data_IF_322383469508
#
_entry.id   IF_322383469508
#
_cell.length_a   1.000
_cell.length_b   1.000
_cell.length_c   1.000
_cell.angle_alpha   90.00
_cell.angle_beta   90.00
_cell.angle_gamma   90.00
#
_symmetry.space_group_name_H-M   'P 1'
#
loop_
_entity.id
_entity.type
_entity.pdbx_description
1 polymer ?
#
# COMPACT_ATOMS: atom_id res chain seq x y z
N UNK A 1 3.68 24.33 22.38
CA UNK A 1 2.61 24.35 21.08
C UNK A 1 2.56 23.02 20.53
N UNK A 2 1.43 22.37 20.65
CA UNK A 2 1.16 20.96 20.05
C UNK A 2 1.21 21.32 18.70
N UNK A 3 1.64 20.34 17.66
CA UNK A 3 0.56 20.47 16.18
C UNK A 3 0.60 18.90 16.06
N UNK A 4 0.26 18.97 14.63
CA UNK A 4 -0.71 17.35 14.06
C UNK A 4 -0.03 18.41 12.30
N UNK A 5 0.70 16.85 11.82
CA UNK A 5 0.82 17.13 10.10
C UNK A 5 -0.53 17.03 9.81
N UNK A 6 -0.65 17.48 8.38
CA UNK A 6 -1.71 16.92 7.23
C UNK A 6 -1.87 15.52 6.82
N UNK A 7 -0.29 14.86 7.10
CA UNK A 7 0.15 13.84 6.70
C UNK A 7 -0.09 12.76 7.51
N UNK A 8 -1.14 13.00 8.44
CA UNK A 8 -1.39 12.22 9.62
C UNK A 8 -2.59 11.27 8.91
N UNK A 9 -3.14 10.37 9.59
CA UNK A 9 -3.74 9.16 9.12
C UNK A 9 -5.08 9.81 9.31
N UNK A 10 -5.44 10.64 10.10
CA UNK A 10 -6.32 11.57 10.55
C UNK A 10 -6.11 12.72 10.63
N UNK A 11 -6.91 13.71 9.99
CA UNK A 11 -6.27 15.07 10.18
C UNK A 11 -7.00 15.76 11.57
N UNK A 12 -6.46 16.67 11.97
CA UNK A 12 -6.81 17.13 13.46
C UNK A 12 -5.97 18.93 13.13
N UNK A 13 -6.84 19.51 13.74
CA UNK A 13 -7.25 21.10 13.57
C UNK A 13 -7.27 21.39 15.44
N UNK A 14 -6.87 22.91 15.54
CA UNK A 14 -6.70 23.16 16.90
C UNK A 14 -8.08 24.36 16.98
N UNK A 15 -8.91 24.22 18.08
CA UNK A 15 -10.60 24.98 17.96
C UNK A 15 -10.61 26.50 17.96
N UNK A 16 -10.10 26.84 19.36
CA UNK A 16 -9.97 27.92 19.90
C UNK A 16 -9.35 29.20 19.55
N UNK A 17 -9.26 29.20 17.94
CA UNK A 17 -8.15 30.55 17.75
C UNK A 17 -9.54 31.03 16.46
N UNK A 18 -10.28 32.04 17.00
CA UNK A 18 -11.45 32.89 16.18
C UNK A 18 -11.49 34.85 16.56
N UNK A 19 -10.99 34.95 14.97
CA UNK A 19 -11.25 34.46 13.65
C UNK A 19 -9.71 33.66 13.50
N UNK A 20 -10.28 32.12 12.86
CA UNK A 20 -9.44 31.43 11.89
C UNK A 20 -8.44 32.20 10.90
N UNK A 21 -7.11 32.40 11.24
CA UNK A 21 -6.49 32.40 9.94
C UNK A 21 -6.39 31.72 8.80
N UNK A 22 -6.89 30.75 8.89
CA UNK A 22 -7.08 29.32 7.88
C UNK A 22 -8.83 29.63 7.42
N UNK A 23 -9.12 30.35 6.63
CA UNK A 23 -10.41 30.37 6.15
C UNK A 23 -11.04 29.29 5.60
N UNK A 24 -11.60 28.93 6.24
CA UNK A 24 -13.02 27.21 5.87
C UNK A 24 -12.65 26.48 5.39
N UNK A 25 -11.32 26.33 5.58
CA UNK A 25 -11.19 25.26 4.34
C UNK A 25 -11.44 23.44 5.10
N UNK A 26 -13.04 23.59 4.28
CA UNK A 26 -13.39 22.34 4.32
C UNK A 26 -14.49 21.99 5.55
N UNK A 27 -15.43 20.64 4.75
CA UNK A 27 -16.46 20.35 5.66
C UNK A 27 -16.52 19.44 6.25
N UNK A 28 -16.67 19.39 7.59
CA UNK A 28 -15.50 19.99 8.36
C UNK A 28 -14.97 19.38 9.51
N UNK A 29 -14.04 20.07 10.24
CA UNK A 29 -13.63 19.18 11.48
C UNK A 29 -14.75 19.78 12.70
N UNK A 30 -15.17 20.81 12.61
CA UNK A 30 -16.53 21.00 13.65
C UNK A 30 -17.70 21.91 12.88
N UNK A 31 -18.82 21.20 12.66
CA UNK A 31 -20.29 21.63 12.51
C UNK A 31 -20.31 23.31 11.58
N UNK A 32 -20.53 22.76 10.46
CA UNK A 32 -21.03 23.49 9.46
C UNK A 32 -21.29 24.82 9.86
N UNK A 33 -20.50 26.06 9.50
CA UNK A 33 -20.39 27.70 9.56
C UNK A 33 -20.85 27.97 8.32
N UNK A 34 -22.42 28.45 7.98
CA UNK A 34 -22.68 29.15 7.12
C UNK A 34 -21.78 30.36 6.19
N UNK A 35 -21.17 29.78 5.40
CA UNK A 35 -20.78 30.90 4.17
C UNK A 35 -20.68 30.57 2.91
N UNK A 36 -21.11 31.31 2.00
CA UNK A 36 -21.40 30.81 0.81
C UNK A 36 -23.13 30.68 0.27
N UNK A 37 -23.82 30.30 -0.45
CA UNK A 37 -25.10 29.43 -0.94
C UNK A 37 -24.25 27.89 -0.83
N UNK A 38 -23.58 27.14 -0.97
CA UNK A 38 -22.82 25.86 -1.25
C UNK A 38 -23.58 24.93 -0.60
N UNK A 39 -24.52 23.67 -1.41
CA UNK A 39 -24.48 22.41 -0.61
C UNK A 39 -23.24 21.50 0.47
N UNK A 40 -23.81 21.79 1.59
CA UNK A 40 -22.93 21.13 2.48
C UNK A 40 -23.07 19.77 2.28
N UNK A 41 -22.49 18.78 2.28
CA UNK A 41 -22.18 17.17 2.25
C UNK A 41 -21.71 17.29 3.43
N UNK A 42 -21.65 16.24 4.43
CA UNK A 42 -21.17 15.84 5.40
C UNK A 42 -19.93 14.20 4.74
N UNK A 43 -18.65 14.50 5.26
CA UNK A 43 -17.93 13.68 5.22
C UNK A 43 -17.02 12.70 6.42
N UNK A 44 -16.91 11.76 6.00
CA UNK A 44 -16.28 11.13 7.21
C UNK A 44 -15.30 10.22 6.61
N UNK A 45 -13.68 10.43 7.67
CA UNK A 45 -12.75 9.49 6.81
C UNK A 45 -12.94 7.73 7.32
N UNK A 46 -12.84 7.18 5.85
CA UNK A 46 -13.56 5.51 6.50
C UNK A 46 -12.42 4.92 6.99
N UNK A 47 -12.43 3.80 7.97
CA UNK A 47 -11.27 3.13 8.31
C UNK A 47 -12.18 1.83 8.34
N UNK A 48 -11.30 0.66 8.17
CA UNK A 48 -11.62 -0.78 8.54
C UNK A 48 -11.71 -0.98 9.65
N UNK A 49 -12.61 -2.31 10.15
CA UNK A 49 -12.42 -3.29 11.75
C UNK A 49 -11.52 -3.67 11.47
N UNK A 50 -10.41 -3.72 12.51
CA UNK A 50 -9.23 -4.17 13.05
C UNK A 50 -8.33 -3.36 12.46
N UNK A 51 -8.00 -1.95 12.29
CA UNK A 51 -7.14 -1.44 11.42
C UNK A 51 -6.67 -0.59 12.25
N UNK A 52 -4.74 -1.20 12.47
CA UNK A 52 -3.92 0.26 13.36
C UNK A 52 -3.37 1.50 12.68
N UNK A 53 -3.91 1.96 13.71
CA UNK A 53 -4.24 3.87 12.99
C UNK A 53 -3.04 4.12 13.80
N UNK A 54 -2.19 4.32 13.57
CA UNK A 54 -0.53 5.88 13.74
C UNK A 54 -1.54 6.72 13.56
N UNK A 55 -0.81 7.49 14.69
CA UNK A 55 -0.89 9.16 14.50
C UNK A 55 0.63 9.79 15.46
N UNK A 56 0.77 10.89 14.51
CA UNK A 56 2.46 11.68 15.65
C UNK A 56 1.55 13.08 15.50
N UNK A 57 2.52 13.31 16.89
CA UNK A 57 1.96 14.72 17.21
C UNK A 57 3.34 15.01 17.42
N UNK A 58 3.52 16.68 17.10
CA UNK A 58 4.74 17.55 17.45
C UNK A 58 4.29 18.68 18.66
N UNK A 59 5.59 18.58 19.50
CA UNK A 59 5.50 20.08 20.50
C UNK A 59 6.76 20.28 20.49
N UNK A 60 6.64 21.76 20.92
CA UNK A 60 8.34 22.43 21.48
C UNK A 60 8.35 22.16 22.83
N UNK A 61 7.91 21.35 23.33
CA UNK A 61 7.80 21.14 25.22
C UNK A 61 7.81 19.54 25.19
N UNK A 62 8.39 19.63 26.30
CA UNK A 62 8.52 17.63 26.93
C UNK A 62 6.81 17.50 27.71
N UNK A 63 6.09 18.43 27.48
CA UNK A 63 5.32 17.94 28.17
C UNK A 63 4.33 17.04 27.71
N UNK A 64 4.03 16.14 28.23
CA UNK A 64 3.12 14.56 27.82
C UNK A 64 1.66 15.35 27.02
N UNK A 65 1.54 14.78 25.85
CA UNK A 65 0.02 14.57 25.49
C UNK A 65 -0.61 13.50 25.65
N UNK A 66 -1.99 14.19 25.95
CA UNK A 66 -2.91 13.21 26.31
C UNK A 66 -4.32 12.84 25.04
N UNK A 67 -4.26 11.43 24.39
CA UNK A 67 -4.93 11.27 23.11
C UNK A 67 -6.12 10.76 23.72
N UNK A 68 -7.15 10.86 23.33
CA UNK A 68 -8.34 10.07 23.67
C UNK A 68 -9.80 10.43 22.93
N UNK A 69 -10.36 9.26 22.61
CA UNK A 69 -11.51 8.88 21.71
C UNK A 69 -13.04 8.71 21.95
N UNK A 70 -14.20 9.47 21.11
CA UNK A 70 -15.17 9.82 21.54
C UNK A 70 -16.39 8.97 20.67
N UNK A 71 -17.02 8.95 21.07
CA UNK A 71 -18.67 8.64 19.97
C UNK A 71 -19.67 9.49 20.69
N UNK A 72 -20.21 10.61 19.70
CA UNK A 72 -21.11 11.80 20.47
C UNK A 72 -20.88 12.71 21.44
N UNK A 73 -20.89 12.57 22.82
CA UNK A 73 -20.45 12.64 23.78
C UNK A 73 -19.98 12.06 24.74
N UNK A 74 -19.83 10.72 24.63
CA UNK A 74 -19.20 9.61 25.42
C UNK A 74 -17.75 9.45 25.20
N UNK A 75 -16.71 9.23 26.14
CA UNK A 75 -15.88 8.58 25.70
C UNK A 75 -15.72 7.20 25.65
N UNK A 76 -15.05 7.05 25.14
CA UNK A 76 -14.14 5.28 24.47
C UNK A 76 -13.00 5.02 25.38
N UNK A 77 -12.11 5.93 25.09
CA UNK A 77 -10.94 5.32 26.16
C UNK A 77 -9.89 6.75 26.22
N UNK A 78 -9.14 6.59 26.89
CA UNK A 78 -7.75 7.16 26.98
C UNK A 78 -6.42 6.74 26.41
N UNK A 79 -5.87 7.00 25.29
CA UNK A 79 -5.24 5.68 24.29
C UNK A 79 -3.64 6.04 24.77
N UNK A 80 -3.12 5.01 25.27
CA UNK A 80 -1.77 5.27 26.35
C UNK A 80 -0.67 5.58 24.73
N UNK A 81 0.43 6.13 25.19
CA UNK A 81 1.12 6.86 23.35
C UNK A 81 2.69 5.90 23.68
N UNK A 82 3.24 5.68 22.80
CA UNK A 82 4.51 4.91 22.63
C UNK A 82 5.72 6.53 22.57
N UNK A 83 6.26 6.75 23.51
CA UNK A 83 7.07 8.01 23.53
C UNK A 83 8.31 7.52 22.56
N UNK A 84 8.92 8.24 21.63
CA UNK A 84 10.06 8.12 20.88
C UNK A 84 10.06 10.09 21.27
N UNK A 85 11.31 10.39 21.63
CA UNK A 85 11.97 11.79 21.46
C UNK A 85 13.23 11.51 20.58
N UNK A 86 13.44 12.48 19.32
CA UNK A 86 13.75 12.86 19.12
C UNK A 86 14.69 14.18 18.79
N UNK A 87 15.98 14.59 19.07
CA UNK A 87 16.27 15.48 19.23
C UNK A 87 17.22 16.49 18.32
N UNK A 88 17.08 17.61 18.19
CA UNK A 88 17.34 18.69 17.11
C UNK A 88 18.49 19.59 17.80
N UNK A 89 19.25 19.60 16.69
CA UNK A 89 20.81 20.87 17.16
C UNK A 89 20.26 22.22 17.36
N UNK A 90 19.72 22.32 17.40
CA UNK A 90 18.88 24.06 17.34
C UNK A 90 17.74 24.36 18.03
N UNK A 91 16.27 23.91 17.57
CA UNK A 91 15.17 23.78 18.81
C UNK A 91 15.25 22.55 18.97
N UNK A 92 14.24 22.01 20.15
CA UNK A 92 13.92 20.96 20.76
C UNK A 92 12.09 20.52 19.96
N UNK A 93 12.48 19.75 19.18
CA UNK A 93 10.90 19.33 18.42
C UNK A 93 10.83 17.92 19.19
N UNK A 94 9.60 17.55 20.08
CA UNK A 94 9.10 16.43 20.98
C UNK A 94 8.22 15.66 20.17
N UNK A 95 8.56 14.64 19.58
CA UNK A 95 7.45 13.74 18.78
C UNK A 95 6.99 12.84 20.01
N UNK A 96 5.79 12.51 20.02
CA UNK A 96 4.79 11.44 20.57
C UNK A 96 3.64 10.74 19.73
N UNK A 97 3.97 9.55 19.38
CA UNK A 97 3.71 8.51 18.73
C UNK A 97 2.23 7.79 19.63
N UNK A 98 0.97 7.56 18.83
CA UNK A 98 -0.17 7.25 19.47
C UNK A 98 -0.74 5.87 18.44
N UNK A 99 -0.86 4.46 18.91
CA UNK A 99 -1.19 3.13 18.30
C UNK A 99 -2.52 2.97 18.74
N UNK A 100 -3.83 3.20 17.80
CA UNK A 100 -4.59 2.95 18.28
C UNK A 100 -5.41 1.84 17.39
N UNK A 101 -5.73 0.50 17.85
CA UNK A 101 -6.41 -0.69 17.34
C UNK A 101 -7.58 0.08 17.33
N UNK A 102 -8.34 -0.32 15.83
CA UNK A 102 -10.08 0.15 16.02
C UNK A 102 -10.89 -1.08 16.31
N UNK A 103 -10.77 -1.43 17.05
CA UNK A 103 -11.73 -2.81 17.67
C UNK A 103 -12.57 -2.48 17.78
N UNK A 104 -13.74 -3.66 18.26
CA UNK A 104 -15.18 -3.64 18.24
C UNK A 104 -15.75 -2.73 19.47
N UNK A 105 -14.94 -1.75 19.91
CA UNK A 105 -15.24 -0.29 20.55
C UNK A 105 -15.42 0.59 19.90
N UNK A 106 -14.98 0.70 18.47
CA UNK A 106 -14.59 1.60 17.65
C UNK A 106 -16.23 0.98 16.63
N UNK A 107 -16.59 -0.08 16.36
CA UNK A 107 -17.55 -0.61 15.00
C UNK A 107 -18.76 0.38 15.41
N UNK A 108 -19.19 0.31 13.78
CA UNK A 108 -20.57 0.63 13.53
C UNK A 108 -20.55 2.64 14.26
N UNK A 109 -19.61 3.20 14.28
CA UNK A 109 -19.62 4.40 15.25
C UNK A 109 -19.28 5.67 14.44
N UNK A 110 -19.74 6.95 14.00
CA UNK A 110 -18.64 7.86 14.23
C UNK A 110 -17.72 8.18 15.22
N UNK A 111 -16.63 8.16 14.99
CA UNK A 111 -15.42 8.47 16.40
C UNK A 111 -14.57 9.67 15.99
N UNK A 112 -14.45 10.72 17.06
CA UNK A 112 -13.18 11.26 16.80
C UNK A 112 -12.57 10.96 18.25
N UNK A 113 -11.15 12.03 17.67
CA UNK A 113 -10.46 12.25 18.80
C UNK A 113 -9.89 13.66 19.46
N UNK A 114 -9.73 13.58 20.73
CA UNK A 114 -8.64 15.39 21.32
C UNK A 114 -7.62 14.91 21.58
N UNK A 115 -6.36 15.48 21.24
CA UNK A 115 -4.99 15.75 21.80
C UNK A 115 -4.41 16.77 22.57
N UNK A 116 -4.34 16.67 23.39
CA UNK A 116 -4.14 17.68 24.46
C UNK A 116 -2.66 18.01 24.98
N UNK A 117 -2.42 18.90 25.64
CA UNK A 117 -1.38 19.64 25.68
C UNK A 117 -1.46 20.91 26.59
N UNK A 118 -1.43 20.59 27.80
CA UNK A 118 -1.97 21.71 28.74
C UNK A 118 -3.37 22.60 28.48
N UNK A 119 -2.91 23.94 28.09
CA UNK A 119 -4.65 24.51 27.12
C UNK A 119 -4.25 24.68 26.17
N UNK A 120 -4.09 23.83 25.34
CA UNK A 120 -4.04 23.61 23.67
C UNK A 120 -4.74 22.16 23.73
N UNK A 121 -6.01 21.92 22.78
CA UNK A 121 -6.60 21.47 22.11
C UNK A 121 -6.69 21.25 21.03
N UNK A 122 -6.35 19.77 20.36
CA UNK A 122 -6.32 19.67 18.97
C UNK A 122 -7.34 18.92 19.09
N UNK A 123 -8.54 18.90 17.83
CA UNK A 123 -9.60 17.80 17.54
C UNK A 123 -9.57 17.29 16.35
N UNK A 124 -9.64 15.94 16.09
CA UNK A 124 -9.69 15.12 15.15
C UNK A 124 -11.08 16.11 14.08
N UNK A 125 -10.56 15.52 12.64
CA UNK A 125 -12.23 15.62 11.83
C UNK A 125 -13.00 13.66 12.39
N UNK A 126 -14.29 13.81 12.43
CA UNK A 126 -14.60 12.63 12.86
C UNK A 126 -14.38 11.22 11.53
N UNK A 127 -14.25 10.37 11.80
CA UNK A 127 -13.79 9.13 10.86
C UNK A 127 -15.35 8.44 11.27
N UNK A 128 -15.53 6.58 10.52
CA UNK A 128 -16.41 6.15 10.57
C UNK A 128 -15.26 4.51 10.48
N UNK A 129 -15.85 3.61 10.93
CA UNK A 129 -15.09 2.52 11.50
C UNK A 129 -16.14 1.03 11.15
N UNK A 130 -16.13 0.49 10.12
CA UNK A 130 -17.07 -0.56 9.69
C UNK A 130 -16.44 -1.22 8.46
N UNK A 131 -16.80 -2.83 8.13
CA UNK A 131 -16.25 -3.65 7.25
C UNK A 131 -15.92 -3.51 6.20
N UNK A 132 -15.00 -2.86 5.70
CA UNK A 132 -14.61 -2.35 4.15
C UNK A 132 -14.09 -3.74 3.56
N UNK A 133 -13.73 -4.38 3.94
CA UNK A 133 -13.46 -5.80 3.26
C UNK A 133 -13.99 -6.47 1.99
N UNK A 134 -15.40 -6.20 1.62
CA UNK A 134 -16.21 -6.30 0.65
C UNK A 134 -16.20 -4.64 -0.65
N UNK A 135 -15.74 -3.42 0.09
CA UNK A 135 -15.53 -2.35 -0.93
C UNK A 135 -13.72 -2.09 -1.26
N UNK A 136 -13.11 -3.13 -0.87
CA UNK A 136 -11.29 -3.38 -0.95
C UNK A 136 -11.73 -4.28 -1.91
N UNK A 137 -11.95 -5.49 -2.01
CA UNK A 137 -11.98 -6.14 -2.75
C UNK A 137 -12.92 -6.12 -4.17
N UNK A 138 -13.57 -5.02 -4.19
CA UNK A 138 -14.25 -4.42 -5.31
C UNK A 138 -13.35 -3.05 -6.37
N UNK A 139 -12.29 -2.72 -5.42
CA UNK A 139 -11.44 -1.77 -5.76
C UNK A 139 -12.12 -0.37 -5.87
N UNK A 140 -13.25 -0.22 -4.81
CA UNK A 140 -14.34 0.93 -4.84
C UNK A 140 -13.84 1.78 -3.69
N UNK A 141 -12.98 1.04 -2.68
CA UNK A 141 -11.95 1.62 -1.70
C UNK A 141 -10.17 2.02 -2.04
N UNK A 142 -9.96 2.16 -1.74
CA UNK A 142 -8.03 2.31 -2.11
C UNK A 142 -7.56 2.55 -0.43
N UNK A 143 -6.84 1.69 -0.33
CA UNK A 143 -5.29 1.71 0.89
C UNK A 143 -4.92 2.78 0.07
N UNK A 144 -4.73 3.43 0.98
CA UNK A 144 -2.94 4.64 0.61
C UNK A 144 -2.29 4.56 1.77
N UNK A 145 -0.97 4.03 1.05
CA UNK A 145 0.20 3.81 2.23
C UNK A 145 1.31 4.92 1.59
N UNK A 146 1.99 5.61 2.76
CA UNK A 146 2.83 5.88 2.30
C UNK A 146 4.47 6.73 3.61
N UNK A 147 4.96 6.63 3.23
CA UNK A 147 6.39 7.00 3.79
C UNK A 147 7.51 8.40 3.05
N UNK A 148 7.91 8.77 4.03
CA UNK A 148 9.07 9.78 3.30
C UNK A 148 10.55 9.16 4.62
N UNK A 149 10.53 8.37 4.78
CA UNK A 149 11.64 7.88 5.03
C UNK A 149 13.04 7.48 4.35
N UNK A 150 13.18 7.52 3.11
CA UNK A 150 14.18 7.62 2.39
C UNK A 150 14.82 8.90 1.94
N UNK A 151 14.19 9.44 1.92
CA UNK A 151 14.25 11.09 1.76
C UNK A 151 15.53 11.50 2.68
N UNK A 152 16.50 12.30 1.98
CA UNK A 152 17.72 12.86 2.35
C UNK A 152 16.75 14.48 3.15
N UNK A 153 16.76 14.55 4.44
CA UNK A 153 15.52 15.18 5.38
C UNK A 153 14.04 14.95 4.88
N UNK A 154 13.69 14.05 5.68
CA UNK A 154 12.68 13.15 6.21
C UNK A 154 11.58 13.68 6.72
N UNK A 155 11.78 14.85 7.47
CA UNK A 155 10.60 15.86 8.44
C UNK A 155 10.76 17.23 7.05
N UNK A 156 9.64 16.95 5.91
CA UNK A 156 9.52 17.75 5.34
C UNK A 156 9.17 19.28 5.59
N UNK A 157 9.71 20.18 5.33
CA UNK A 157 9.74 21.56 5.57
C UNK A 157 8.41 22.06 6.16
N UNK A 158 8.11 21.95 7.28
CA UNK A 158 6.58 22.14 7.99
C UNK A 158 5.48 21.39 8.02
N UNK A 159 6.07 19.86 8.07
CA UNK A 159 4.59 19.09 7.51
C UNK A 159 4.89 17.93 9.40
N UNK A 160 5.73 18.01 10.00
CA UNK A 160 6.62 17.72 11.37
C UNK A 160 5.55 16.56 11.37
N UNK A 161 6.59 15.69 10.74
CA UNK A 161 6.39 14.13 10.81
C UNK A 161 7.98 13.44 10.82
N UNK A 162 8.34 13.16 12.14
CA UNK A 162 9.68 12.06 12.28
C UNK A 162 9.09 10.37 11.63
N UNK A 163 9.48 10.35 10.83
CA UNK A 163 8.83 8.73 10.01
C UNK A 163 10.26 7.64 10.61
N UNK A 164 11.40 8.48 10.84
CA UNK A 164 12.44 7.03 11.98
C UNK A 164 11.59 6.99 13.37
N UNK A 165 11.26 7.85 13.62
CA UNK A 165 10.73 7.75 15.20
C UNK A 165 9.02 6.94 15.08
N UNK A 166 8.97 6.49 14.06
CA UNK A 166 7.27 5.77 13.86
C UNK A 166 7.23 4.74 14.38
N UNK A 167 6.18 4.06 14.87
CA UNK A 167 5.80 2.54 15.46
C UNK A 167 5.60 1.34 14.57
N UNK A 168 5.02 1.55 13.34
CA UNK A 168 4.64 1.38 12.44
C UNK A 168 5.51 0.30 11.75
N UNK A 169 5.15 -0.73 11.28
CA UNK A 169 5.88 -2.05 10.40
C UNK A 169 6.51 -1.00 9.10
N UNK A 170 7.63 -0.77 8.76
CA UNK A 170 8.33 -0.29 7.53
C UNK A 170 7.83 1.07 7.86
N UNK A 171 7.59 1.48 8.70
CA UNK A 171 7.47 3.07 9.34
C UNK A 171 6.36 4.08 8.23
N UNK A 172 5.23 3.41 7.62
CA UNK A 172 3.85 3.84 6.78
C UNK A 172 2.94 4.70 8.03
N UNK A 173 2.40 5.31 7.39
CA UNK A 173 1.27 6.27 7.52
C UNK A 173 -0.45 5.54 5.97
N UNK A 174 -0.80 5.26 6.92
CA UNK A 174 -2.08 5.00 5.85
C UNK A 174 -3.60 5.86 5.35
N UNK A 175 -4.65 5.80 4.90
CA UNK A 175 -5.88 6.37 5.04
C UNK A 175 -6.48 5.76 3.98
N UNK A 176 -7.35 5.39 4.02
CA UNK A 176 -8.64 4.99 3.06
C UNK A 176 -9.40 5.86 2.03
N UNK A 177 -9.47 6.01 1.16
CA UNK A 177 -10.06 7.14 0.31
C UNK A 177 -10.89 5.97 -0.75
N UNK A 178 -12.66 6.64 -1.34
CA UNK A 178 -13.39 6.07 -1.90
C UNK A 178 -13.22 6.54 -3.45
N UNK A 179 -12.24 5.40 -4.26
CA UNK A 179 -11.50 5.77 -5.47
C UNK A 179 -11.84 5.27 -6.46
N UNK A 180 -11.74 5.12 -7.97
CA UNK A 180 -11.24 4.15 -9.08
C UNK A 180 -10.25 4.40 -9.42
N UNK A 181 -9.76 3.34 -9.80
CA UNK A 181 -8.40 3.64 -11.25
C UNK A 181 -9.15 3.11 -12.15
N UNK A 182 -9.02 4.13 -13.42
CA UNK A 182 -8.62 4.79 -15.01
C UNK A 182 -7.76 4.62 -15.38
N UNK A 183 -7.71 3.47 -16.30
CA UNK A 183 -6.50 3.25 -17.07
C UNK A 183 -6.78 4.02 -18.18
N UNK A 184 -5.55 5.06 -18.48
CA UNK A 184 -4.96 6.26 -19.46
C UNK A 184 -5.02 5.60 -20.91
N UNK A 185 -6.39 5.36 -21.55
CA UNK A 185 -6.76 4.78 -22.73
C UNK A 185 -6.39 3.34 -22.56
N UNK A 186 -7.25 2.82 -22.63
CA UNK A 186 -7.04 1.39 -23.53
C UNK A 186 -6.95 1.69 -24.74
N UNK A 187 -6.00 2.10 -25.47
CA UNK A 187 -6.09 2.27 -26.96
C UNK A 187 -6.16 1.68 -27.75
N UNK A 188 -7.12 1.66 -29.17
CA UNK A 188 -7.81 1.17 -29.88
C UNK A 188 -6.24 0.85 -30.73
N UNK A 189 -6.43 -0.58 -31.25
CA UNK A 189 -4.94 -1.69 -31.84
C UNK A 189 -4.53 -1.56 -32.99
N UNK A 190 -4.42 -0.29 -33.28
CA UNK A 190 -4.57 0.90 -34.25
C UNK A 190 -3.15 1.68 -34.08
N UNK A 191 -2.25 2.09 -33.36
CA UNK A 191 -1.19 2.29 -32.86
C UNK A 191 -0.36 1.50 -33.10
N UNK A 192 0.44 0.81 -34.13
CA UNK A 192 1.25 -0.18 -34.85
C UNK A 192 2.20 1.00 -35.23
N UNK A 193 3.38 1.37 -34.82
CA UNK A 193 4.79 1.80 -35.13
C UNK A 193 5.18 1.37 -36.40
N UNK A 194 4.68 1.75 -37.65
CA UNK A 194 5.17 1.46 -38.90
C UNK A 194 6.56 2.07 -39.15
N UNK A 195 7.60 1.21 -38.64
CA UNK A 195 8.90 1.62 -38.71
C UNK A 195 10.07 0.75 -37.88
N UNK A 196 9.35 -0.20 -37.01
CA UNK A 196 10.27 -0.99 -36.48
C UNK A 196 10.29 -1.90 -37.44
N UNK A 197 11.57 -2.59 -37.41
CA UNK A 197 11.93 -3.65 -38.34
C UNK A 197 11.96 -4.73 -37.37
N UNK A 198 11.91 -4.77 -36.08
CA UNK A 198 11.30 -5.99 -35.06
C UNK A 198 9.89 -5.66 -34.29
N UNK A 199 9.39 -6.76 -34.72
CA UNK A 199 7.68 -6.90 -34.39
C UNK A 199 8.18 -7.82 -33.16
N UNK A 200 8.29 -7.26 -32.15
CA UNK A 200 8.37 -7.72 -30.71
C UNK A 200 6.87 -6.50 -29.69
N UNK A 201 5.73 -7.42 -29.91
CA UNK A 201 4.81 -6.37 -29.31
C UNK A 201 5.38 -6.28 -27.45
N UNK A 202 6.02 -5.21 -27.35
CA UNK A 202 6.31 -4.77 -26.17
C UNK A 202 4.71 -4.70 -25.42
N UNK A 203 4.33 -5.09 -24.50
CA UNK A 203 3.18 -5.39 -24.40
C UNK A 203 2.67 -3.78 -23.72
N UNK A 204 1.78 -3.27 -24.18
CA UNK A 204 1.13 -1.67 -23.74
C UNK A 204 0.69 -1.89 -22.27
N UNK A 205 -0.37 -3.22 -21.96
CA UNK A 205 -0.79 -3.28 -21.24
C UNK A 205 -0.31 -3.42 -19.51
N UNK A 206 1.00 -3.26 -19.88
CA UNK A 206 2.21 -3.00 -18.38
C UNK A 206 2.30 -0.99 -17.87
N UNK A 207 2.58 -0.53 -19.22
CA UNK A 207 2.69 1.22 -19.26
C UNK A 207 1.71 2.14 -19.04
N UNK A 208 0.81 1.91 -19.87
CA UNK A 208 -0.35 2.83 -19.91
C UNK A 208 -0.17 3.37 -17.97
N UNK A 209 -0.13 4.79 -18.04
CA UNK A 209 -0.64 5.38 -17.17
C UNK A 209 -1.84 5.14 -16.24
N UNK A 210 -2.04 4.77 -14.78
CA UNK A 210 -3.09 4.78 -14.16
C UNK A 210 -3.58 6.20 -13.54
N UNK A 211 -5.05 6.62 -14.11
CA UNK A 211 -5.46 7.96 -13.16
C UNK A 211 -6.34 7.32 -12.24
N UNK A 212 -5.94 7.85 -10.84
CA UNK A 212 -6.42 7.55 -9.85
C UNK A 212 -7.97 8.67 -9.75
N UNK A 213 -8.87 8.48 -9.55
CA UNK A 213 -9.70 9.35 -9.71
C UNK A 213 -10.87 8.72 -8.10
N UNK A 214 -10.97 10.10 -7.77
CA UNK A 214 -11.48 9.97 -5.98
C UNK A 214 -13.58 10.23 -6.41
N UNK A 215 -13.60 9.60 -6.12
CA UNK A 215 -15.25 9.92 -5.63
C UNK A 215 -15.80 11.10 -4.73
N UNK A 216 -16.28 11.20 -4.59
CA UNK A 216 -16.86 12.96 -3.67
C UNK A 216 -16.09 13.00 -2.35
N UNK A 217 -14.84 13.64 -2.57
CA UNK A 217 -14.39 14.19 -1.18
C UNK A 217 -14.81 15.33 -0.77
N UNK A 218 -14.28 16.40 0.13
CA UNK A 218 -13.86 17.56 0.07
C UNK A 218 -12.54 18.19 -0.33
N UNK A 219 -12.94 19.45 0.00
CA UNK A 219 -11.39 19.88 -0.56
C UNK A 219 -8.98 20.18 1.53
N UNK A 220 -8.54 19.55 2.92
CA UNK A 220 -7.45 19.34 3.40
C UNK A 220 -7.40 17.31 2.53
N UNK A 221 -8.62 16.85 2.36
CA UNK A 221 -8.03 15.80 1.79
C UNK A 221 -7.39 15.44 -0.09
N UNK A 222 -7.56 16.32 -0.73
CA UNK A 222 -6.71 16.54 -1.82
C UNK A 222 -5.52 17.24 -1.77
N UNK A 223 -5.44 18.06 -0.80
CA UNK A 223 -4.36 18.31 0.09
C UNK A 223 -3.47 17.33 0.43
N UNK A 224 -4.08 16.93 1.59
CA UNK A 224 -3.27 15.86 1.86
C UNK A 224 -3.24 14.36 0.73
N UNK A 225 -3.69 14.33 -0.43
CA UNK A 225 -3.48 13.45 -0.86
C UNK A 225 -2.01 14.03 -1.98
N UNK A 226 -2.36 14.95 -1.86
CA UNK A 226 -0.93 15.72 -3.05
C UNK A 226 -0.09 16.11 -2.35
N UNK A 227 -0.06 15.72 -1.29
CA UNK A 227 1.26 15.87 -0.08
C UNK A 227 2.22 14.79 -0.19
N UNK A 228 0.88 13.76 0.26
CA UNK A 228 1.70 11.99 0.16
C UNK A 228 1.62 11.62 -1.19
N UNK A 229 1.66 11.64 -2.39
CA UNK A 229 1.84 11.46 -3.13
C UNK A 229 3.04 12.51 -3.81
N UNK A 230 3.19 13.26 -3.02
CA UNK A 230 4.89 13.86 -3.23
C UNK A 230 6.41 12.72 -2.41
N UNK A 231 5.53 12.16 -2.18
CA UNK A 231 6.52 11.34 -1.12
C UNK A 231 7.93 10.10 -1.68
N UNK A 232 8.31 9.44 -0.67
CA UNK A 232 9.56 8.67 -1.90
C UNK A 232 8.87 7.17 -2.16
N UNK A 233 7.88 7.32 -1.16
CA UNK A 233 6.92 5.24 -1.56
C UNK A 233 5.50 6.18 -1.25
N UNK A 234 4.68 6.15 -2.12
CA UNK A 234 2.95 6.35 -1.86
C UNK A 234 2.66 5.37 -3.48
N UNK A 235 1.59 4.24 -2.15
CA UNK A 235 1.30 3.18 -2.56
C UNK A 235 0.03 3.09 -2.62
N UNK A 236 -1.11 2.74 -3.95
CA UNK A 236 -2.30 2.02 -3.88
C UNK A 236 -2.34 0.76 -3.90
N UNK A 237 -3.36 0.35 -2.57
CA UNK A 237 -3.60 -0.92 -2.42
C UNK A 237 -2.67 -1.83 -2.52
N UNK A 238 -1.26 -1.49 -2.30
CA UNK A 238 0.10 -2.09 -1.79
C UNK A 238 0.91 -1.93 -3.34
N UNK A 239 0.86 -1.45 -4.23
CA UNK A 239 1.25 -0.92 -5.95
C UNK A 239 2.16 0.04 -5.42
N UNK A 240 3.66 0.14 -5.59
CA UNK A 240 3.80 1.92 -5.38
C UNK A 240 3.99 2.21 -6.87
N UNK A 241 3.50 3.70 -6.27
CA UNK A 241 3.66 4.37 -7.72
C UNK A 241 4.15 6.03 -7.56
N UNK A 242 4.94 6.73 -8.71
CA UNK A 242 4.97 7.95 -8.55
C UNK A 242 3.91 8.58 -9.48
N UNK A 243 3.58 9.82 -8.90
CA UNK A 243 2.85 10.83 -9.62
C UNK A 243 3.75 11.69 -10.74
N UNK A 244 2.50 11.82 -11.93
CA UNK A 244 2.94 12.77 -12.41
C UNK A 244 1.70 13.68 -12.61
N UNK A 245 2.51 14.75 -13.31
CA UNK A 245 2.17 16.81 -13.05
C UNK A 245 1.56 16.94 -11.56
N UNK A 246 0.16 17.46 -11.43
CA UNK A 246 -0.61 18.00 -10.40
C UNK A 246 -1.62 17.16 -10.26
N UNK A 247 -2.58 17.27 -9.40
CA UNK A 247 -3.68 16.60 -9.09
C UNK A 247 -4.80 17.59 -9.88
N UNK A 248 -5.28 17.10 -10.31
CA UNK A 248 -6.53 17.83 -11.44
C UNK A 248 -8.10 17.70 -10.23
N UNK A 249 -8.53 18.89 -10.08
CA UNK A 249 -9.43 18.50 -8.98
C UNK A 249 -10.97 19.53 -9.41
N UNK A 250 -12.11 18.76 -9.87
CA UNK A 250 -13.25 19.47 -10.19
C UNK A 250 -14.14 19.85 -8.82
N UNK A 251 -14.87 21.16 -8.91
CA UNK A 251 -15.91 20.96 -7.78
C UNK A 251 -16.81 20.56 -8.29
N UNK A 252 -18.17 20.14 -7.67
CA UNK A 252 -19.51 19.21 -7.49
C UNK A 252 -20.38 19.75 -7.69
N UNK A 253 -20.97 20.80 -9.03
CA UNK A 253 -21.47 21.78 -8.65
C UNK A 253 -21.65 22.95 -7.84
N UNK A 254 -22.74 23.16 -6.80
CA UNK A 254 -22.58 23.98 -6.07
C UNK A 254 -22.35 22.91 -4.85
N UNK A 255 -22.10 22.04 -4.37
CA UNK A 255 -21.63 21.35 -3.27
C UNK A 255 -19.95 21.79 -2.43
N UNK A 256 -19.98 21.63 -1.42
CA UNK A 256 -18.63 21.09 -0.54
C UNK A 256 -17.49 20.07 -1.13
N UNK A 257 -18.31 19.50 -2.00
CA UNK A 257 -17.50 18.40 -2.48
C UNK A 257 -16.81 18.56 -4.06
N UNK A 258 -15.98 17.52 -4.03
CA UNK A 258 -14.31 17.58 -4.91
C UNK A 258 -14.64 16.43 -5.52
N UNK A 259 -14.16 16.07 -6.98
CA UNK A 259 -13.34 15.11 -7.29
C UNK A 259 -11.97 15.39 -7.81
N UNK A 260 -11.10 14.49 -7.55
CA UNK A 260 -9.53 14.22 -7.93
C UNK A 260 -9.15 13.61 -9.14
N UNK A 261 -8.18 13.38 -9.54
CA UNK A 261 -7.52 13.04 -10.78
C UNK A 261 -6.19 13.03 -9.99
N UNK A 262 -5.45 12.03 -10.25
CA UNK A 262 -4.12 11.49 -10.32
C UNK A 262 -3.22 11.24 -11.12
N UNK A 263 -2.91 11.17 -11.84
CA UNK A 263 -1.55 10.69 -13.08
C UNK A 263 -1.11 9.90 -12.25
N UNK A 264 -0.83 8.74 -12.74
CA UNK A 264 0.17 7.66 -11.74
C UNK A 264 0.73 6.68 -12.47
N UNK A 265 2.16 6.84 -12.31
CA UNK A 265 3.29 5.49 -13.04
C UNK A 265 3.53 4.68 -12.18
N UNK A 266 3.10 3.45 -12.32
CA UNK A 266 3.85 2.69 -11.54
C UNK A 266 5.36 2.36 -11.32
N UNK A 267 6.19 2.01 -10.21
CA UNK A 267 7.48 2.67 -9.80
C UNK A 267 8.41 1.64 -10.43
N UNK A 268 8.06 0.32 -10.59
CA UNK A 268 8.85 -0.81 -11.31
C UNK A 268 8.48 -0.88 -13.04
N UNK A 269 7.77 0.07 -13.44
CA UNK A 269 7.83 0.40 -15.03
C UNK A 269 8.74 1.12 -15.05
N UNK A 270 9.20 2.22 -14.02
CA UNK A 270 10.49 3.03 -14.54
C UNK A 270 11.20 2.50 -14.81
N UNK A 271 11.60 1.61 -13.79
CA UNK A 271 13.23 0.82 -14.24
C UNK A 271 13.55 -0.05 -15.74
N UNK A 272 12.45 -0.08 -16.45
CA UNK A 272 12.20 -0.30 -17.77
C UNK A 272 12.98 0.46 -18.87
N UNK A 273 13.12 2.07 -18.79
CA UNK A 273 12.93 2.81 -20.00
C UNK A 273 14.41 3.55 -19.46
N UNK A 274 14.95 3.15 -18.35
CA UNK A 274 16.41 3.63 -18.27
C UNK A 274 17.25 2.93 -19.63
N UNK A 275 17.15 3.87 -20.28
CA UNK A 275 17.94 3.40 -21.85
C UNK A 275 19.52 3.53 -21.59
N UNK A 276 19.94 2.02 -22.50
CA UNK A 276 21.17 2.06 -22.51
C UNK A 276 22.28 2.83 -22.96
N UNK A 277 22.63 4.09 -22.40
CA UNK A 277 23.58 5.04 -22.84
C UNK A 277 25.07 4.43 -23.41
N UNK A 278 25.39 3.41 -24.26
CA UNK A 278 26.37 3.67 -24.88
C UNK A 278 27.49 3.29 -24.05
N UNK A 279 27.78 2.76 -23.14
CA UNK A 279 29.04 1.89 -22.71
C UNK A 279 28.90 0.72 -23.25
N UNK A 280 29.94 0.35 -23.92
CA UNK A 280 29.83 -1.32 -24.43
C UNK A 280 30.59 -1.93 -23.46
N UNK A 281 29.86 -2.48 -22.57
CA UNK A 281 30.02 -3.63 -21.81
C UNK A 281 29.50 -5.00 -22.29
N UNK A 282 30.39 -5.78 -21.91
CA UNK A 282 29.83 -7.35 -22.93
C UNK A 282 28.10 -7.75 -22.72
N UNK A 283 27.48 -7.80 -23.62
CA UNK A 283 26.15 -8.24 -23.31
C UNK A 283 25.90 -9.81 -22.59
N UNK A 284 24.92 -9.73 -22.01
CA UNK A 284 24.97 -10.99 -21.13
C UNK A 284 24.16 -11.84 -22.18
N UNK A 285 25.49 -13.13 -22.00
CA UNK A 285 24.27 -13.85 -23.41
C UNK A 285 22.88 -14.36 -22.75
N UNK A 286 21.85 -13.92 -23.07
CA UNK A 286 20.47 -14.30 -22.93
C UNK A 286 20.62 -15.95 -23.65
N UNK A 287 19.97 -16.77 -22.16
CA UNK A 287 19.89 -17.93 -23.12
C UNK A 287 18.85 -18.28 -23.91
N UNK A 288 18.83 -18.33 -25.05
CA UNK A 288 18.11 -18.44 -25.83
C UNK A 288 17.21 -20.01 -25.77
N UNK A 289 16.03 -19.80 -24.72
CA UNK A 289 14.96 -20.63 -24.84
C UNK A 289 14.52 -20.38 -22.92
N UNK A 290 13.46 -20.17 -23.35
CA UNK A 290 12.49 -19.87 -22.01
C UNK A 290 12.26 -20.93 -21.33
N UNK A 291 13.01 -20.63 -19.86
CA UNK A 291 13.17 -21.26 -18.73
C UNK A 291 12.33 -21.32 -18.49
N UNK A 292 12.05 -23.14 -17.95
CA UNK A 292 10.35 -23.89 -17.39
C UNK A 292 10.02 -23.28 -16.06
N UNK A 293 9.50 -23.60 -15.67
CA UNK A 293 9.14 -23.44 -14.49
C UNK A 293 7.76 -24.67 -14.09
N UNK A 294 7.95 -25.22 -13.05
CA UNK A 294 6.95 -26.51 -12.55
C UNK A 294 6.15 -26.20 -11.23
N UNK A 295 4.97 -26.65 -11.34
CA UNK A 295 3.78 -26.22 -10.17
C UNK A 295 3.38 -27.67 -9.83
N UNK A 296 3.21 -28.20 -8.99
CA UNK A 296 1.87 -29.64 -8.84
C UNK A 296 2.35 -30.29 -7.78
N UNK A 297 1.95 -31.45 -7.68
CA UNK A 297 2.11 -32.57 -6.95
C UNK A 297 3.04 -33.84 -6.83
N UNK A 298 3.84 -33.67 -5.84
CA UNK A 298 5.28 -35.08 -5.96
C UNK A 298 4.97 -36.03 -4.77
N UNK A 299 5.78 -37.16 -5.01
CA UNK A 299 5.25 -38.30 -4.14
C UNK A 299 7.14 -38.09 -2.91
N UNK A 300 8.20 -37.95 -3.47
CA UNK A 300 9.08 -37.39 -2.71
C UNK A 300 8.72 -36.10 -1.76
N UNK A 301 10.19 -36.35 -0.90
CA UNK A 301 10.22 -34.85 -0.09
C UNK A 301 11.70 -34.23 -0.85
N UNK A 302 12.09 -34.78 -0.96
CA UNK A 302 13.02 -34.36 -2.08
C UNK A 302 13.33 -35.02 -3.59
N UNK A 303 11.86 -34.23 -4.54
CA UNK A 303 11.78 -34.69 -6.04
C UNK A 303 12.77 -34.37 -6.92
N UNK A 304 13.00 -35.49 -7.78
CA UNK A 304 14.07 -35.61 -8.77
C UNK A 304 13.25 -34.67 -9.99
N UNK A 305 14.27 -34.42 -10.75
CA UNK A 305 13.76 -34.29 -12.32
C UNK A 305 12.53 -34.40 -13.18
N UNK A 306 12.18 -35.98 -13.06
CA UNK A 306 11.56 -36.38 -13.60
C UNK A 306 10.04 -36.45 -12.86
N UNK A 307 9.94 -36.28 -11.24
CA UNK A 307 8.97 -36.50 -10.66
C UNK A 307 8.40 -35.03 -10.95
N UNK A 308 9.04 -33.77 -11.26
CA UNK A 308 9.37 -32.28 -11.27
C UNK A 308 8.73 -31.84 -12.67
N UNK A 309 8.81 -32.86 -13.35
CA UNK A 309 8.41 -32.71 -15.24
C UNK A 309 7.61 -33.08 -15.74
N UNK A 310 6.77 -34.26 -14.67
CA UNK A 310 5.42 -34.83 -14.30
C UNK A 310 4.06 -33.62 -14.23
N UNK A 311 4.52 -32.42 -13.61
CA UNK A 311 3.93 -31.37 -12.91
C UNK A 311 3.44 -30.11 -14.19
N UNK A 312 2.50 -29.88 -14.02
CA UNK A 312 2.19 -28.75 -14.31
C UNK A 312 3.21 -27.59 -15.04
N UNK A 313 3.58 -27.57 -16.31
CA UNK A 313 4.82 -26.71 -16.50
C UNK A 313 4.13 -25.58 -16.72
N UNK A 314 4.94 -23.98 -16.60
CA UNK A 314 4.74 -22.86 -17.11
C UNK A 314 5.75 -22.11 -17.36
N UNK A 315 5.54 -21.32 -18.15
CA UNK A 315 6.83 -20.51 -18.81
C UNK A 315 6.94 -19.17 -17.28
N UNK A 316 8.27 -19.53 -17.33
CA UNK A 316 9.58 -18.65 -16.23
C UNK A 316 9.50 -17.30 -16.56
N UNK A 317 9.15 -15.89 -15.99
CA UNK A 317 9.78 -14.77 -16.02
C UNK A 317 10.22 -14.30 -15.04
N UNK A 318 11.47 -14.06 -15.46
CA UNK A 318 12.42 -13.16 -14.08
C UNK A 318 11.20 -11.72 -13.64
N UNK A 319 10.27 -11.95 -13.19
CA UNK A 319 9.87 -11.11 -12.81
C UNK A 319 9.30 -11.25 -11.06
N UNK A 320 8.55 -10.36 -10.25
CA UNK A 320 8.04 -10.18 -9.14
C UNK A 320 6.55 -10.72 -9.25
N UNK A 321 6.13 -11.98 -10.02
CA UNK A 321 4.88 -12.11 -10.33
C UNK A 321 4.20 -13.05 -9.24
N UNK A 322 2.91 -12.78 -9.03
CA UNK A 322 1.78 -13.39 -8.27
C UNK A 322 1.24 -14.70 -9.06
N UNK A 323 1.01 -16.00 -9.15
CA UNK A 323 0.47 -16.91 -9.23
C UNK A 323 -0.24 -17.39 -8.12
N UNK A 324 -1.52 -17.85 -8.70
CA UNK A 324 -2.69 -18.41 -7.53
C UNK A 324 -2.67 -20.04 -8.49
N UNK A 325 -2.30 -20.97 -7.27
CA UNK A 325 -2.46 -22.27 -7.74
C UNK A 325 -3.62 -23.03 -7.23
N UNK A 326 -4.39 -23.96 -7.46
CA UNK A 326 -5.26 -24.68 -6.38
C UNK A 326 -4.54 -26.03 -6.26
N UNK A 327 -4.81 -26.54 -4.71
CA UNK A 327 -4.19 -27.47 -4.83
C UNK A 327 -4.86 -28.77 -3.98
N UNK A 328 -4.57 -29.53 -4.00
CA UNK A 328 -5.36 -31.07 -3.47
C UNK A 328 -4.94 -31.24 -1.79
N UNK A 329 -5.74 -31.24 -1.19
CA UNK A 329 -5.50 -31.98 0.41
C UNK A 329 -4.56 -32.94 0.56
N UNK A 330 -4.23 -33.30 1.26
CA UNK A 330 -3.40 -34.48 1.67
C UNK A 330 -2.45 -34.66 0.75
N UNK A 331 -2.04 -34.11 -0.17
CA UNK A 331 -0.97 -34.19 -1.37
C UNK A 331 0.43 -33.77 -0.90
N UNK A 332 1.34 -33.79 -1.39
CA UNK A 332 2.77 -32.70 -1.26
C UNK A 332 3.06 -31.73 -2.35
N UNK A 333 2.37 -30.77 -2.34
CA UNK A 333 2.53 -29.37 -3.05
C UNK A 333 4.28 -29.36 -3.52
N UNK A 334 4.79 -29.21 -4.21
CA UNK A 334 5.69 -28.88 -5.03
C UNK A 334 6.07 -27.84 -6.02
N UNK A 335 6.75 -26.73 -6.26
CA UNK A 335 7.19 -25.73 -6.94
C UNK A 335 8.92 -25.61 -7.40
N UNK A 336 9.39 -25.76 -8.09
CA UNK A 336 10.39 -25.85 -8.76
C UNK A 336 10.95 -24.77 -10.44
N UNK A 337 11.94 -24.15 -9.78
CA UNK A 337 12.02 -22.91 -10.57
C UNK A 337 13.59 -22.75 -11.04
N UNK A 338 14.19 -21.79 -12.10
CA UNK A 338 15.38 -21.59 -11.95
C UNK A 338 16.24 -20.81 -11.41
N UNK A 339 16.67 -21.45 -10.40
CA UNK A 339 18.15 -20.97 -8.94
C UNK A 339 18.46 -19.22 -9.61
N UNK A 340 18.31 -18.87 -10.89
CA UNK A 340 18.68 -17.49 -11.51
C UNK A 340 17.58 -16.30 -11.38
N UNK A 341 16.61 -17.14 -10.59
CA UNK A 341 15.04 -16.05 -10.15
C UNK A 341 15.03 -16.24 -8.63
N UNK A 342 15.94 -16.61 -8.09
CA UNK A 342 16.60 -16.18 -6.33
C UNK A 342 15.53 -16.90 -5.68
N UNK A 343 15.54 -16.73 -4.14
CA UNK A 343 14.81 -16.90 -3.45
C UNK A 343 13.34 -17.57 -3.46
N UNK A 344 12.19 -18.29 -3.16
CA UNK A 344 11.02 -17.74 -2.29
C UNK A 344 10.99 -16.98 -1.10
N UNK A 345 10.13 -15.99 -1.67
CA UNK A 345 10.20 -15.04 -0.07
C UNK A 345 8.90 -14.85 0.85
N UNK A 346 7.68 -15.40 0.02
CA UNK A 346 6.16 -16.32 0.72
C UNK A 346 5.81 -16.57 -0.44
N UNK A 347 4.80 -17.06 0.67
CA UNK A 347 4.00 -18.33 0.08
C UNK A 347 2.34 -18.40 1.34
N UNK A 348 1.36 -17.90 -0.05
CA UNK A 348 0.09 -18.06 1.25
C UNK A 348 -0.80 -18.61 0.55
N UNK A 349 -2.13 -18.82 1.72
CA UNK A 349 -3.05 -19.00 1.07
C UNK A 349 -4.00 -17.99 0.89
N UNK A 350 -5.09 -17.87 0.13
CA UNK A 350 -6.09 -16.95 -0.50
C UNK A 350 -6.64 -16.42 1.09
N UNK A 351 -6.63 -16.96 2.25
CA UNK A 351 -6.88 -16.28 3.79
C UNK A 351 -5.96 -15.63 4.03
N UNK A 352 -4.61 -15.18 3.48
CA UNK A 352 -3.82 -14.39 3.95
C UNK A 352 -2.59 -15.23 5.04
N UNK A 353 -2.78 -16.27 5.39
CA UNK A 353 -2.11 -17.30 6.13
C UNK A 353 -0.71 -17.94 5.65
N UNK A 354 0.53 -17.47 6.22
CA UNK A 354 1.52 -17.67 5.86
C UNK A 354 2.41 -18.80 5.75
N UNK A 355 2.47 -20.08 4.67
CA UNK A 355 3.29 -21.16 4.97
C UNK A 355 4.52 -21.10 4.61
N UNK A 356 5.68 -20.33 4.20
CA UNK A 356 6.94 -20.48 3.56
C UNK A 356 7.25 -21.06 4.62
N UNK A 357 7.63 -21.28 6.13
CA UNK A 357 8.20 -21.86 7.32
C UNK A 357 7.69 -23.58 7.01
N UNK A 358 6.82 -23.91 6.27
CA UNK A 358 6.19 -25.44 6.01
C UNK A 358 6.87 -26.44 4.60
N UNK A 359 7.77 -25.27 4.15
CA UNK A 359 8.63 -25.80 2.74
C UNK A 359 10.15 -26.15 3.17
N UNK A 360 10.40 -27.49 2.36
CA UNK A 360 11.87 -27.67 2.62
C UNK A 360 12.13 -26.90 0.84
N UNK A 361 13.40 -26.55 1.14
CA UNK A 361 14.15 -26.05 -0.42
C UNK A 361 15.20 -27.22 -0.37
N UNK A 362 15.23 -27.61 -1.72
CA UNK A 362 16.03 -28.54 -2.08
C UNK A 362 16.56 -27.55 -3.19
N UNK A 363 17.88 -28.05 -4.03
CA UNK A 363 18.33 -27.73 -4.90
C UNK A 363 19.10 -29.00 -6.03
N UNK A 364 18.47 -29.02 -7.79
CA UNK A 364 19.13 -30.13 -8.53
C UNK A 364 19.23 -29.21 -10.47
N UNK A 365 20.08 -29.65 -10.61
CA UNK A 365 20.32 -29.35 -12.34
C UNK A 365 19.40 -30.42 -12.63
N UNK A 366 18.93 -29.61 -13.72
CA UNK A 366 17.91 -30.34 -15.16
C UNK A 366 17.81 -29.99 -16.40
N UNK A 367 18.11 -31.25 -17.09
CA UNK A 367 17.95 -30.88 -18.43
C UNK A 367 17.07 -30.46 -19.36
N UNK A 368 17.26 -29.12 -20.54
CA UNK A 368 16.74 -28.73 -21.01
C UNK A 368 17.49 -28.34 -22.52
N UNK A 369 16.75 -29.51 -23.12
CA UNK A 369 18.09 -29.87 -24.77
C UNK A 369 19.42 -29.85 -24.77
N UNK A 370 20.10 -29.43 -24.35
CA UNK A 370 21.06 -29.03 -24.42
C UNK A 370 22.08 -28.48 -23.48
N UNK A 371 21.41 -27.78 -22.17
CA UNK A 371 21.45 -27.05 -21.62
C UNK A 371 21.42 -27.79 -20.21
N UNK A 372 22.19 -27.68 -18.95
CA UNK A 372 21.92 -28.23 -17.46
C UNK A 372 21.29 -26.85 -17.20
N UNK A 373 20.64 -26.95 -16.22
CA UNK A 373 20.06 -25.48 -15.59
C UNK A 373 19.81 -26.01 -14.24
N UNK A 374 20.26 -24.98 -13.14
CA UNK A 374 19.90 -25.41 -11.49
C UNK A 374 18.85 -24.88 -11.45
N UNK A 375 17.98 -25.93 -10.64
CA UNK A 375 17.02 -25.13 -10.15
C UNK A 375 16.54 -25.01 -8.57
N UNK A 376 15.92 -24.16 -8.26
CA UNK A 376 15.65 -24.28 -6.72
C UNK A 376 14.22 -24.82 -6.78
N UNK A 377 14.10 -26.03 -5.64
CA UNK A 377 12.94 -26.77 -5.26
C UNK A 377 12.56 -26.40 -4.19
N UNK A 378 10.82 -26.35 -3.90
CA UNK A 378 10.46 -25.80 -2.73
C UNK A 378 9.34 -27.17 -2.38
N UNK A 379 9.50 -27.55 -1.62
CA UNK A 379 8.84 -29.09 -1.30
C UNK A 379 7.74 -29.16 -0.14
N UNK A 380 6.49 -29.10 -0.09
CA UNK A 380 5.97 -29.48 0.94
C UNK A 380 6.13 -30.30 2.23
N UNK A 381 6.63 -29.68 3.50
CA UNK A 381 7.38 -30.68 4.77
C UNK A 381 6.32 -31.90 5.25
N UNK A 382 4.68 -31.30 5.12
CA UNK A 382 3.69 -32.56 6.12
C UNK A 382 2.66 -32.24 5.13
N UNK A 383 1.90 -32.86 4.43
CA UNK A 383 0.91 -32.62 3.21
C UNK A 383 -0.34 -31.90 4.13
N UNK A 384 -1.38 -31.32 4.03
CA UNK A 384 -1.86 -30.15 4.45
C UNK A 384 -3.29 -31.69 4.60
N UNK A 385 -3.54 -31.51 6.03
CA UNK A 385 -4.54 -32.20 6.41
C UNK A 385 -5.46 -31.78 7.11
N UNK A 386 -5.53 -30.76 7.16
CA UNK A 386 -6.49 -29.26 7.45
C UNK A 386 -7.08 -28.14 7.19
N UNK A 387 -7.81 -28.00 6.27
CA UNK A 387 -8.22 -26.83 6.70
C UNK A 387 -9.84 -26.65 6.74
N UNK A 388 -10.25 -25.36 7.38
CA UNK A 388 -12.00 -25.57 7.87
C UNK A 388 -12.30 -24.84 6.48
N UNK A 389 -13.69 -25.40 6.14
CA UNK A 389 -14.35 -25.64 5.55
C UNK A 389 -13.91 -25.43 3.52
N UNK A 390 -14.81 -25.67 2.50
CA UNK A 390 -14.40 -26.99 1.24
C UNK A 390 -14.08 -25.57 0.20
N UNK A 391 -13.54 -26.55 -0.90
CA UNK A 391 -13.24 -25.85 -2.08
C UNK A 391 -12.44 -24.79 -2.30
N UNK A 392 -10.92 -25.84 -3.08
CA UNK A 392 -9.97 -24.54 -3.94
C UNK A 392 -9.56 -24.26 -3.09
N UNK A 393 -8.17 -24.62 -1.96
CA UNK A 393 -7.21 -23.74 -1.55
C UNK A 393 -5.95 -23.19 -2.78
N UNK A 394 -6.25 -22.05 -2.93
CA UNK A 394 -4.91 -21.83 -3.84
C UNK A 394 -3.83 -20.80 -2.99
N UNK A 395 -2.93 -21.25 -3.76
CA UNK A 395 -1.65 -21.07 -2.79
C UNK A 395 -1.04 -19.49 -3.80
N UNK A 396 -0.95 -18.49 -3.35
CA UNK A 396 -0.08 -17.49 -3.90
C UNK A 396 1.17 -17.37 -3.43
N UNK A 397 2.58 -17.06 -4.01
CA UNK A 397 3.89 -17.05 -4.08
C UNK A 397 4.65 -15.66 -4.77
N UNK A 398 5.73 -15.87 -3.75
CA UNK A 398 6.06 -14.20 -4.83
C UNK A 398 8.15 -14.96 -4.59
N UNK A 399 8.83 -14.51 -5.80
CA UNK A 399 10.25 -14.73 -6.25
C UNK A 399 10.77 -13.26 -6.25
N UNK A 400 12.21 -13.29 -5.79
CA UNK A 400 12.85 -11.88 -5.42
C UNK A 400 13.89 -12.51 -6.60
N UNK A 401 14.19 -11.25 -7.45
CA UNK A 401 14.86 -11.53 -8.75
C UNK A 401 16.80 -11.60 -8.11
#
# INVERSE_FOLDING_TARGET
MIASSIANSVTFKKLESYPAEFPNMWNTLHLNRKHSNNLIIPYYQKFNKDHVLYLQFMSDTDANITLKSFSGLSEIESITNAYNTSYGTTDNRYYTNFVVTLDSSYYDKIVYFTATQGANVLTSEPINVYDLTQEILKGTIKNIKYTNLDRIQSDLDNRFIDWSALTSTGNYLDCFIDALDIDLNDSDKSEVLEGSQSLTILSASYFTGKTLKTNQIPDYIISKLGIISNFDIFMVNGIQYIKQGEIEAERLGNSTMYQASIKLTQKNAIGINVDNLGTAESQPIIPDSATKMYIGLVTSAAPNETEVKLMTELEAVKQTTIHNYEIELGTRNCFAYPASFGNLTSAYIIQGFELLGAYAKTTAYFTFGNNEVLMNIYTFISPITFVPYPSSTYITYKLTS
#
